data_IF_394320857791
#
_entry.id   IF_394320857791
#
_cell.length_a   1.000
_cell.length_b   1.000
_cell.length_c   1.000
_cell.angle_alpha   90.00
_cell.angle_beta   90.00
_cell.angle_gamma   90.00
#
_symmetry.space_group_name_H-M   'P 1'
#
loop_
_entity.id
_entity.type
_entity.pdbx_description
1 polymer ?
#
# COMPACT_ATOMS: atom_id res chain seq x y z
N UNK A 1 20.49 -4.07 14.66
CA UNK A 1 20.48 -4.64 16.00
C UNK A 1 20.39 -5.81 16.06
N UNK A 2 21.09 -6.74 16.55
CA UNK A 2 20.94 -7.96 16.85
C UNK A 2 21.00 -8.52 18.20
N UNK A 3 20.21 -8.65 19.39
CA UNK A 3 20.32 -8.55 20.77
C UNK A 3 19.60 -7.96 21.51
N UNK A 4 18.77 -7.16 21.36
CA UNK A 4 17.82 -6.19 22.28
C UNK A 4 16.00 -7.40 21.93
N UNK A 5 15.76 -7.49 22.89
CA UNK A 5 14.43 -8.31 22.63
C UNK A 5 13.40 -7.34 21.90
N UNK A 6 13.16 -7.95 21.36
CA UNK A 6 11.84 -7.87 20.42
C UNK A 6 10.71 -7.15 20.78
N UNK A 7 10.20 -6.73 21.97
CA UNK A 7 9.36 -6.21 22.82
C UNK A 7 8.91 -4.99 22.38
N UNK A 8 7.10 -4.65 23.24
CA UNK A 8 6.28 -3.96 23.03
C UNK A 8 7.44 -2.95 24.14
N UNK A 9 7.98 -2.65 25.14
CA UNK A 9 8.51 -2.12 26.06
C UNK A 9 9.93 -1.85 25.21
N UNK A 10 10.93 -2.53 24.80
CA UNK A 10 12.04 -1.79 23.31
C UNK A 10 11.55 -1.02 22.43
N UNK A 11 10.03 -1.05 21.70
CA UNK A 11 9.71 -0.02 21.22
C UNK A 11 9.18 1.20 21.50
N UNK A 12 8.52 0.90 22.72
CA UNK A 12 8.30 2.15 23.08
C UNK A 12 9.41 3.04 23.87
N UNK A 13 10.71 2.68 24.36
CA UNK A 13 11.63 2.91 24.66
C UNK A 13 12.33 3.98 23.80
N UNK A 14 12.16 3.14 22.39
CA UNK A 14 12.78 4.22 21.11
C UNK A 14 11.89 5.15 21.02
N UNK A 15 9.91 4.72 21.11
CA UNK A 15 9.47 6.63 20.54
C UNK A 15 9.17 7.03 21.57
N UNK A 16 9.96 6.85 22.67
CA UNK A 16 9.76 7.99 24.11
C UNK A 16 10.95 8.69 23.41
N UNK A 17 12.11 8.10 23.68
CA UNK A 17 13.26 9.18 23.16
C UNK A 17 12.95 10.33 22.14
N UNK A 18 12.43 9.39 21.01
CA UNK A 18 12.30 10.19 19.50
C UNK A 18 11.34 11.29 19.88
N UNK A 19 10.03 11.02 20.38
CA UNK A 19 8.86 12.30 21.27
C UNK A 19 9.67 12.95 21.29
N UNK A 20 9.91 13.12 22.88
CA UNK A 20 10.78 13.87 23.50
C UNK A 20 11.98 14.56 22.87
N UNK A 21 12.69 14.09 21.66
CA UNK A 21 13.89 14.88 21.22
C UNK A 21 13.32 15.89 20.00
N UNK A 22 11.80 15.72 19.41
CA UNK A 22 11.07 16.18 18.84
C UNK A 22 10.23 17.36 19.26
N UNK A 23 9.92 16.78 20.03
CA UNK A 23 9.48 18.12 21.35
C UNK A 23 7.68 16.91 21.34
N UNK A 24 7.04 16.98 22.89
CA UNK A 24 5.87 16.01 22.88
C UNK A 24 4.84 17.16 22.14
N UNK A 25 5.05 18.40 22.12
CA UNK A 25 3.73 19.05 21.48
C UNK A 25 3.99 18.89 20.09
N UNK A 26 4.85 18.80 19.38
CA UNK A 26 5.10 18.95 17.87
C UNK A 26 4.75 17.45 17.69
N UNK A 27 4.88 16.15 18.28
CA UNK A 27 4.15 14.82 17.82
C UNK A 27 2.78 15.11 17.96
N UNK A 28 2.21 14.57 16.60
CA UNK A 28 0.79 14.10 16.70
C UNK A 28 0.05 12.61 16.88
N UNK A 29 0.99 11.78 16.13
CA UNK A 29 1.02 10.30 16.11
C UNK A 29 1.91 9.90 16.06
N UNK A 30 2.23 8.63 16.56
CA UNK A 30 3.42 7.55 15.98
C UNK A 30 2.36 6.35 14.80
N UNK A 31 3.19 6.17 13.58
CA UNK A 31 2.60 5.25 12.50
C UNK A 31 3.81 3.67 13.12
N UNK A 32 2.80 3.25 13.26
CA UNK A 32 3.07 1.39 13.65
C UNK A 32 3.10 0.82 12.05
N UNK A 33 3.40 -0.78 12.45
CA UNK A 33 2.52 -1.74 11.89
C UNK A 33 1.00 -2.05 12.78
N UNK A 34 0.62 -3.20 12.06
CA UNK A 34 -0.54 -3.44 12.65
C UNK A 34 -0.31 -4.67 13.88
N UNK A 35 0.86 -4.86 14.07
CA UNK A 35 1.83 -6.19 14.92
C UNK A 35 0.93 -5.98 16.24
N UNK A 36 0.67 -7.14 16.98
CA UNK A 36 0.02 -6.93 18.36
C UNK A 36 1.53 -6.53 19.36
N UNK A 37 2.89 -6.65 18.96
CA UNK A 37 3.79 -5.98 19.67
C UNK A 37 3.39 -4.44 19.53
N UNK A 38 3.48 -4.21 18.07
CA UNK A 38 3.44 -2.59 18.19
C UNK A 38 1.70 -1.99 18.08
N UNK A 39 1.19 -2.66 18.70
CA UNK A 39 -0.46 -2.19 19.41
C UNK A 39 -0.55 -2.20 20.86
N UNK A 40 0.90 -2.96 21.21
CA UNK A 40 1.06 -2.90 22.79
C UNK A 40 1.81 -1.52 22.65
N UNK A 41 3.18 -1.53 22.18
CA UNK A 41 4.14 -0.44 22.36
C UNK A 41 3.00 1.01 22.04
N UNK A 42 2.18 0.88 20.76
CA UNK A 42 1.79 2.36 20.91
C UNK A 42 0.56 2.56 22.25
N UNK A 43 -0.28 1.72 22.52
CA UNK A 43 -0.88 1.83 23.99
C UNK A 43 -0.37 2.53 24.80
N UNK A 44 1.07 2.38 25.25
CA UNK A 44 1.86 2.73 26.59
C UNK A 44 2.57 4.09 25.72
N UNK A 45 2.43 4.36 24.77
CA UNK A 45 2.84 5.92 24.09
C UNK A 45 1.79 6.96 24.31
N UNK A 46 0.38 6.23 24.29
CA UNK A 46 -0.84 6.95 24.30
C UNK A 46 -1.20 7.69 26.01
N UNK A 47 -0.30 6.63 26.55
CA UNK A 47 -0.68 6.64 28.13
C UNK A 47 0.21 7.41 28.72
N UNK A 48 1.39 7.21 28.47
CA UNK A 48 2.84 8.42 28.75
C UNK A 48 2.42 9.46 28.00
N UNK A 49 2.14 9.68 26.97
CA UNK A 49 1.61 11.15 25.93
C UNK A 49 0.71 11.18 25.61
N UNK A 50 -0.55 12.11 26.15
CA UNK A 50 -1.90 12.13 25.85
C UNK A 50 -2.01 13.04 25.22
N UNK A 51 -1.19 13.58 24.02
CA UNK A 51 -1.39 14.49 22.71
C UNK A 51 -1.04 13.42 21.61
N UNK A 52 -0.25 11.93 21.85
CA UNK A 52 0.02 11.15 20.40
C UNK A 52 -0.80 10.11 20.69
N UNK A 53 -1.04 9.95 19.58
CA UNK A 53 -1.94 8.58 19.22
C UNK A 53 -1.11 7.42 18.63
N UNK A 54 -1.57 6.51 18.76
CA UNK A 54 -1.19 5.14 17.87
C UNK A 54 -2.21 5.36 16.87
N UNK A 55 -1.06 5.10 15.54
CA UNK A 55 -1.56 4.86 14.01
C UNK A 55 -1.26 3.91 13.50
N UNK A 56 -1.92 2.94 13.06
CA UNK A 56 -1.76 1.35 12.17
C UNK A 56 -1.59 2.31 11.03
N UNK A 57 -0.61 1.39 10.67
CA UNK A 57 0.38 1.66 9.21
C UNK A 57 -0.95 1.36 8.27
N UNK A 58 -1.49 2.23 7.46
CA UNK A 58 -2.54 2.09 6.27
C UNK A 58 -2.17 1.29 5.22
N UNK A 59 -0.30 1.16 4.98
CA UNK A 59 0.18 0.68 3.61
C UNK A 59 -0.07 -0.82 4.16
N UNK A 60 0.58 -1.04 5.57
CA UNK A 60 0.47 -2.92 5.76
C UNK A 60 -0.91 -2.90 6.32
N UNK A 61 -1.70 -2.68 6.38
CA UNK A 61 -3.13 -2.81 6.68
C UNK A 61 -3.97 -3.31 5.24
N UNK A 62 -3.42 -2.19 3.95
CA UNK A 62 -4.42 -2.38 2.76
C UNK A 62 -3.53 -3.75 2.19
N UNK A 63 -2.16 -3.66 2.18
CA UNK A 63 -1.37 -4.94 1.67
C UNK A 63 -1.71 -6.41 2.78
N UNK A 64 -2.56 -6.52 3.84
CA UNK A 64 -3.26 -7.68 4.37
C UNK A 64 -4.38 -7.45 3.96
N UNK A 65 -5.20 -6.60 3.89
CA UNK A 65 -6.79 -6.69 3.10
C UNK A 65 -6.19 -7.47 1.54
N UNK A 66 -5.15 -7.44 0.56
CA UNK A 66 -4.91 -8.00 -0.19
C UNK A 66 -4.20 -9.20 0.10
N UNK A 67 -3.75 -9.47 1.01
CA UNK A 67 -3.59 -10.84 1.71
C UNK A 67 -4.48 -11.74 1.54
N UNK A 68 -5.88 -11.07 2.10
CA UNK A 68 -6.92 -11.76 2.74
C UNK A 68 -7.65 -12.39 1.23
N UNK A 69 -7.95 -10.97 0.38
CA UNK A 69 -8.62 -11.16 -0.47
C UNK A 69 -8.20 -12.63 -1.34
N UNK A 70 -6.64 -12.43 -1.73
CA UNK A 70 -5.74 -13.70 -2.53
C UNK A 70 -5.84 -14.87 -2.23
N UNK A 71 -6.28 -14.51 -0.40
CA UNK A 71 -6.89 -16.23 -0.13
C UNK A 71 -7.92 -16.84 -0.53
N UNK A 72 -9.05 -16.17 -1.17
CA UNK A 72 -9.95 -16.84 -1.74
C UNK A 72 -10.02 -17.49 -2.71
N UNK A 73 -10.47 -18.71 -2.87
CA UNK A 73 -10.08 -19.90 -3.59
C UNK A 73 -9.60 -19.73 -4.70
N UNK A 74 -10.79 -18.94 -5.79
CA UNK A 74 -11.29 -19.10 -7.25
C UNK A 74 -9.42 -17.40 -7.30
N UNK A 75 -9.60 -16.71 -6.43
CA UNK A 75 -8.32 -15.59 -6.77
C UNK A 75 -6.51 -16.25 -6.30
N UNK A 76 -6.58 -17.03 -5.25
CA UNK A 76 -5.37 -17.90 -5.04
C UNK A 76 -5.12 -19.01 -6.54
N UNK A 77 -6.05 -19.26 -6.98
CA UNK A 77 -5.77 -20.40 -8.27
C UNK A 77 -5.64 -19.41 -9.38
N UNK A 78 -6.41 -18.26 -9.81
CA UNK A 78 -5.99 -16.95 -10.48
C UNK A 78 -4.74 -16.63 -10.54
N UNK A 79 -3.97 -16.45 -8.95
CA UNK A 79 -2.88 -15.89 -9.08
C UNK A 79 -1.06 -17.23 -9.30
N UNK A 80 -2.12 -18.47 -8.67
CA UNK A 80 -0.89 -19.62 -8.85
C UNK A 80 -1.04 -19.93 -10.40
N UNK A 81 -1.89 -20.05 -11.15
CA UNK A 81 -2.20 -20.12 -12.46
C UNK A 81 -1.27 -18.68 -13.48
N UNK A 82 -1.26 -17.51 -13.23
CA UNK A 82 -1.00 -16.65 -13.33
C UNK A 82 1.06 -16.64 -13.44
N UNK A 83 1.21 -16.88 -11.89
CA UNK A 83 2.61 -16.96 -11.55
C UNK A 83 3.34 -18.33 -12.26
N UNK A 84 3.11 -19.63 -12.40
CA UNK A 84 3.26 -20.01 -13.40
C UNK A 84 3.52 -20.35 -15.00
N UNK A 85 2.85 -19.68 -15.16
CA UNK A 85 2.97 -18.89 -16.79
C UNK A 85 4.43 -17.88 -16.79
N UNK A 86 4.42 -16.82 -15.90
CA UNK A 86 5.32 -16.07 -16.04
C UNK A 86 6.70 -16.72 -15.56
N UNK A 87 6.22 -17.79 -14.64
CA UNK A 87 7.91 -18.33 -14.53
C UNK A 87 8.02 -19.16 -15.37
N UNK A 88 7.14 -19.97 -16.24
CA UNK A 88 7.54 -20.89 -17.51
C UNK A 88 8.12 -19.85 -18.24
N UNK A 89 7.35 -18.69 -19.00
CA UNK A 89 7.85 -17.99 -19.71
C UNK A 89 9.42 -16.98 -19.40
N UNK A 90 9.40 -17.23 -18.06
CA UNK A 90 10.99 -15.97 -17.97
C UNK A 90 12.15 -17.08 -17.56
N UNK A 91 11.83 -18.22 -17.40
CA UNK A 91 13.03 -19.35 -16.29
C UNK A 91 13.54 -19.92 -17.91
N UNK A 92 12.63 -20.64 -19.03
CA UNK A 92 13.66 -21.20 -19.93
C UNK A 92 13.88 -20.21 -20.76
N UNK A 93 15.12 -20.04 -21.32
CA UNK A 93 15.80 -19.10 -22.09
C UNK A 93 14.96 -19.20 -23.77
N UNK A 94 14.84 -20.14 -24.49
CA UNK A 94 13.58 -20.41 -25.53
C UNK A 94 13.00 -19.80 -25.68
N UNK A 95 11.54 -20.08 -24.79
CA UNK A 95 10.30 -19.50 -24.67
C UNK A 95 10.46 -17.90 -23.97
N UNK A 96 11.42 -17.30 -23.64
CA UNK A 96 12.02 -16.37 -23.06
C UNK A 96 12.23 -15.03 -24.11
N UNK A 97 13.23 -15.81 -25.13
CA UNK A 97 13.47 -15.26 -26.32
C UNK A 97 12.06 -15.00 -27.23
N UNK A 98 11.52 -16.31 -27.69
CA UNK A 98 9.91 -15.89 -28.63
C UNK A 98 9.69 -14.84 -27.84
N UNK A 99 9.06 -14.83 -26.63
CA UNK A 99 8.24 -14.10 -25.64
C UNK A 99 8.79 -12.23 -26.33
N UNK A 100 9.95 -12.30 -25.76
CA UNK A 100 10.99 -10.79 -26.07
C UNK A 100 10.84 -10.60 -27.72
N UNK A 101 10.55 -11.01 -28.60
CA UNK A 101 10.15 -11.04 -29.79
C UNK A 101 9.05 -10.25 -30.09
N UNK A 102 7.76 -10.67 -29.55
CA UNK A 102 6.46 -10.66 -29.12
C UNK A 102 6.37 -9.61 -28.59
N UNK A 103 6.92 -9.34 -27.56
CA UNK A 103 6.70 -8.63 -26.19
C UNK A 103 7.27 -7.16 -26.34
N UNK A 104 8.13 -7.26 -27.79
CA UNK A 104 8.95 -5.93 -28.07
C UNK A 104 10.45 -5.60 -26.81
N UNK A 105 10.62 -7.01 -26.49
CA UNK A 105 11.72 -6.78 -25.54
C UNK A 105 11.00 -6.35 -23.91
N UNK A 106 9.69 -6.47 -23.58
CA UNK A 106 8.97 -6.18 -22.43
C UNK A 106 9.44 -7.48 -21.58
N UNK A 107 9.50 -7.28 -20.34
CA UNK A 107 9.95 -8.36 -19.47
C UNK A 107 8.13 -8.30 -18.55
N UNK A 108 8.13 -9.55 -18.25
CA UNK A 108 6.82 -10.52 -17.39
C UNK A 108 7.65 -9.80 -16.08
N UNK A 109 6.24 -9.23 -15.03
CA UNK A 109 6.70 -8.90 -13.50
C UNK A 109 6.82 -10.72 -12.69
N UNK A 110 7.93 -10.71 -12.06
CA UNK A 110 7.76 -11.67 -10.96
C UNK A 110 7.13 -11.32 -9.90
N UNK A 111 6.15 -11.88 -9.32
CA UNK A 111 5.84 -11.09 -7.52
C UNK A 111 7.26 -11.27 -7.08
N UNK A 112 7.20 -9.88 -6.38
CA UNK A 112 8.47 -10.09 -4.98
C UNK A 112 7.81 -11.02 -3.56
N UNK A 113 8.61 -11.72 -3.00
CA UNK A 113 7.92 -12.30 -2.09
C UNK A 113 7.71 -11.74 -0.70
N UNK A 114 8.06 -10.54 -0.58
CA UNK A 114 7.80 -9.20 0.99
C UNK A 114 6.36 -8.73 0.36
N UNK A 115 5.46 -8.34 -0.25
CA UNK A 115 4.31 -7.49 -0.75
C UNK A 115 3.38 -8.39 -1.14
N UNK A 116 2.05 -8.12 -0.71
CA UNK A 116 0.66 -9.09 -1.33
C UNK A 116 0.46 -7.92 -2.69
N UNK A 117 0.65 -6.51 -2.58
CA UNK A 117 0.16 -5.93 -3.93
C UNK A 117 1.24 -6.08 -5.19
N UNK A 118 2.34 -6.72 -5.01
CA UNK A 118 3.02 -7.14 -6.18
C UNK A 118 2.49 -8.05 -7.13
N UNK A 119 1.73 -9.52 -6.51
CA UNK A 119 0.73 -10.58 -7.13
C UNK A 119 -0.52 -9.50 -7.99
N UNK A 120 -0.86 -8.73 -7.79
CA UNK A 120 -1.97 -8.08 -8.05
C UNK A 120 -1.25 -7.37 -9.28
N UNK A 121 0.11 -6.56 -9.11
CA UNK A 121 0.80 -5.89 -10.20
C UNK A 121 0.89 -6.90 -11.14
N UNK A 122 1.54 -8.32 -10.73
CA UNK A 122 1.49 -9.35 -12.05
C UNK A 122 0.23 -9.75 -13.03
N UNK A 123 -0.65 -9.67 -12.17
CA UNK A 123 -1.81 -9.64 -12.91
C UNK A 123 -2.38 -8.44 -13.91
N UNK A 124 -2.06 -7.69 -13.10
CA UNK A 124 -2.23 -6.52 -14.32
C UNK A 124 -1.38 -6.56 -15.63
N UNK A 125 0.65 -6.18 -15.12
CA UNK A 125 1.04 -6.52 -16.36
C UNK A 125 1.04 -7.22 -17.26
N UNK A 126 0.72 -8.77 -16.50
CA UNK A 126 0.02 -9.44 -17.35
C UNK A 126 -0.98 -10.06 -18.21
N UNK A 127 -1.95 -9.25 -18.08
CA UNK A 127 -3.10 -8.69 -18.36
C UNK A 127 -3.14 -7.74 -19.86
N UNK A 128 -1.83 -6.66 -19.58
CA UNK A 128 -1.08 -5.88 -20.46
C UNK A 128 -0.51 -6.39 -21.86
N UNK A 129 0.09 -7.57 -21.36
CA UNK A 129 0.77 -8.54 -22.14
C UNK A 129 0.02 -9.72 -22.85
N UNK A 130 -1.15 -10.00 -22.46
CA UNK A 130 -2.12 -10.83 -23.14
C UNK A 130 -1.51 -10.96 -24.95
N UNK A 131 -1.67 -9.77 -25.57
CA UNK A 131 -1.46 -10.22 -26.93
C UNK A 131 -0.19 -10.29 -27.47
N UNK A 132 0.80 -10.22 -26.89
CA UNK A 132 2.17 -10.55 -26.89
C UNK A 132 2.11 -12.30 -26.61
N UNK A 133 1.81 -12.47 -25.31
CA UNK A 133 1.38 -14.10 -25.41
C UNK A 133 0.89 -14.73 -26.05
N UNK A 134 -0.38 -14.48 -26.54
CA UNK A 134 -1.27 -14.77 -27.55
C UNK A 134 -0.31 -14.81 -28.72
N UNK A 135 0.69 -14.02 -29.37
CA UNK A 135 1.34 -13.86 -30.60
C UNK A 135 2.69 -15.06 -30.59
N UNK A 136 3.04 -14.71 -29.10
CA UNK A 136 4.50 -16.15 -28.84
C UNK A 136 3.41 -17.54 -29.42
N UNK A 137 2.23 -17.79 -28.55
CA UNK A 137 1.76 -19.22 -28.40
C UNK A 137 1.36 -20.10 -30.23
N UNK A 138 1.35 -18.86 -30.98
CA UNK A 138 1.09 -18.77 -32.50
C UNK A 138 1.74 -18.86 -33.27
N UNK A 139 2.82 -18.59 -32.79
CA UNK A 139 4.09 -18.80 -33.53
C UNK A 139 4.37 -20.10 -34.05
N UNK A 140 5.21 -20.17 -35.13
CA UNK A 140 5.38 -20.99 -35.96
C UNK A 140 6.71 -21.90 -35.03
N UNK A 141 7.20 -21.14 -34.14
CA UNK A 141 8.25 -21.80 -33.56
C UNK A 141 8.07 -21.80 -31.80
N UNK A 142 6.71 -22.01 -32.02
CA UNK A 142 6.43 -22.73 -30.34
C UNK A 142 5.74 -24.30 -30.38
N UNK A 143 6.58 -24.91 -30.75
CA UNK A 143 6.25 -26.60 -30.70
C UNK A 143 6.92 -26.67 -29.78
N UNK A 144 6.47 -28.47 -29.70
CA UNK A 144 6.79 -29.18 -28.51
C UNK A 144 8.94 -29.62 -28.20
N UNK A 145 9.43 -29.44 -29.15
CA UNK A 145 10.86 -28.90 -29.53
C UNK A 145 11.84 -28.04 -28.39
N UNK A 146 10.71 -26.84 -28.32
CA UNK A 146 10.82 -25.63 -27.75
C UNK A 146 11.78 -26.03 -26.40
N UNK A 147 10.91 -27.01 -25.63
CA UNK A 147 11.20 -27.62 -24.29
C UNK A 147 11.57 -28.42 -24.39
N UNK A 148 12.40 -29.17 -23.20
CA UNK A 148 13.05 -30.65 -23.18
C UNK A 148 11.58 -30.87 -22.93
N UNK A 149 11.52 -32.48 -22.95
CA UNK A 149 10.26 -33.57 -23.26
C UNK A 149 9.31 -33.89 -22.20
N UNK A 150 10.32 -33.63 -20.94
CA UNK A 150 9.91 -33.64 -19.56
C UNK A 150 8.53 -32.38 -19.09
N UNK A 151 8.59 -31.56 -20.21
CA UNK A 151 8.14 -30.13 -19.56
C UNK A 151 7.13 -30.31 -21.06
N UNK A 152 7.41 -30.93 -22.09
CA UNK A 152 6.27 -30.50 -23.33
C UNK A 152 4.52 -30.65 -22.44
N UNK A 153 4.39 -31.25 -21.51
CA UNK A 153 2.64 -31.30 -20.90
C UNK A 153 2.36 -29.79 -20.52
N UNK A 154 3.49 -29.02 -19.70
CA UNK A 154 3.45 -27.73 -19.38
C UNK A 154 3.45 -26.57 -20.22
N UNK A 155 3.93 -27.07 -21.24
CA UNK A 155 3.94 -26.46 -22.39
C UNK A 155 2.86 -26.24 -22.95
N UNK A 156 1.77 -27.19 -23.37
CA UNK A 156 0.52 -27.33 -23.86
C UNK A 156 -0.53 -26.78 -22.88
N UNK A 157 -0.35 -26.99 -21.22
CA UNK A 157 -0.87 -26.35 -20.39
C UNK A 157 -1.14 -25.00 -20.59
N UNK A 158 0.42 -24.32 -20.57
CA UNK A 158 0.43 -23.00 -20.56
C UNK A 158 -0.38 -22.41 -22.32
N UNK A 159 -0.56 -23.15 -23.19
CA UNK A 159 -1.19 -22.55 -24.08
C UNK A 159 -2.24 -22.95 -24.00
N UNK A 160 -3.39 -23.73 -23.74
CA UNK A 160 -4.17 -23.76 -23.28
C UNK A 160 -4.49 -22.84 -22.39
N UNK A 161 -4.11 -22.54 -21.41
CA UNK A 161 -4.52 -21.21 -20.32
C UNK A 161 -4.25 -19.66 -21.67
N UNK A 162 -3.30 -19.60 -22.41
CA UNK A 162 -2.98 -18.28 -22.87
C UNK A 162 -3.79 -18.34 -24.08
N UNK A 163 -4.40 -19.25 -24.72
CA UNK A 163 -5.61 -19.08 -25.30
C UNK A 163 -6.98 -19.05 -24.99
N UNK A 164 -6.82 -18.79 -23.40
CA UNK A 164 -8.20 -19.03 -22.95
C UNK A 164 -9.33 -20.43 -23.23
N UNK A 165 -8.56 -21.18 -23.30
CA UNK A 165 -9.73 -22.45 -22.94
C UNK A 165 -10.60 -22.51 -22.05
N UNK A 166 -10.22 -22.22 -21.58
CA UNK A 166 -11.61 -22.14 -19.61
C UNK A 166 -11.31 -20.92 -18.67
N UNK A 167 -11.19 -19.55 -19.48
CA UNK A 167 -11.66 -18.70 -19.52
C UNK A 167 -10.76 -17.72 -18.41
N UNK A 168 -9.82 -17.65 -18.38
CA UNK A 168 -8.60 -17.22 -17.17
C UNK A 168 -8.21 -16.09 -17.26
N UNK A 169 -8.61 -15.22 -18.35
CA UNK A 169 -8.14 -14.04 -19.18
C UNK A 169 -9.51 -13.16 -18.04
N UNK A 170 -11.16 -13.99 -17.69
CA UNK A 170 -11.88 -13.22 -16.93
C UNK A 170 -11.73 -13.12 -15.72
N UNK A 171 -11.20 -14.56 -15.11
CA UNK A 171 -10.91 -14.58 -13.75
C UNK A 171 -9.63 -13.89 -13.67
N UNK A 172 -8.92 -13.10 -14.50
CA UNK A 172 -7.76 -12.51 -13.71
C UNK A 172 -8.07 -10.80 -13.70
N UNK A 173 -8.91 -10.56 -15.15
CA UNK A 173 -10.17 -9.35 -14.63
C UNK A 173 -10.72 -9.17 -13.81
N UNK A 174 -11.47 -10.44 -13.34
CA UNK A 174 -12.17 -9.94 -12.29
C UNK A 174 -11.67 -9.94 -11.14
N UNK A 175 -10.28 -10.44 -10.57
CA UNK A 175 -9.94 -10.70 -9.70
C UNK A 175 -8.86 -8.70 -9.27
N UNK A 176 -8.09 -8.76 -10.06
CA UNK A 176 -7.79 -7.03 -10.58
C UNK A 176 -8.94 -6.25 -9.94
N UNK A 177 -10.31 -6.28 -10.87
CA UNK A 177 -11.50 -5.21 -10.65
C UNK A 177 -11.78 -5.61 -9.07
N UNK A 178 -11.59 -6.31 -8.41
CA UNK A 178 -11.56 -6.42 -7.43
C UNK A 178 -10.93 -5.85 -6.30
N UNK A 179 -9.37 -5.93 -6.84
CA UNK A 179 -8.60 -5.22 -5.70
C UNK A 179 -8.24 -4.09 -6.02
N UNK A 180 -8.52 -3.63 -7.21
CA UNK A 180 -7.74 -2.52 -8.37
C UNK A 180 -8.12 -0.65 -7.20
N UNK A 181 -9.53 -0.71 -6.24
CA UNK A 181 -8.82 0.47 -5.59
C UNK A 181 -8.42 0.26 -4.61
N UNK A 182 -8.17 -0.84 -4.13
CA UNK A 182 -7.50 -0.84 -2.64
C UNK A 182 -6.10 -0.61 -3.01
N UNK A 183 -5.58 -1.40 -4.56
CA UNK A 183 -4.15 -1.14 -5.10
C UNK A 183 -4.11 0.26 -5.08
N UNK A 184 -5.15 1.29 -5.50
CA UNK A 184 -4.81 2.27 -5.67
C UNK A 184 -4.88 3.58 -4.34
N UNK A 185 -5.68 3.06 -3.28
CA UNK A 185 -5.30 3.56 -2.07
C UNK A 185 -4.02 3.32 -1.64
N UNK A 186 -3.52 2.04 -1.47
CA UNK A 186 -2.27 1.60 -1.42
C UNK A 186 -0.94 2.38 -1.73
N UNK A 187 -1.12 2.89 -3.08
CA UNK A 187 -0.06 3.51 -4.29
C UNK A 187 0.09 4.76 -3.32
N UNK A 188 -1.52 5.56 -2.91
CA UNK A 188 -1.14 6.75 -2.28
C UNK A 188 -1.17 6.63 -1.07
N UNK A 189 -1.04 5.50 0.22
CA UNK A 189 -0.85 5.98 1.65
C UNK A 189 0.53 5.53 1.54
N UNK A 190 1.20 4.69 0.44
CA UNK A 190 2.91 4.70 0.50
C UNK A 190 3.45 5.40 -0.21
N UNK A 191 2.51 6.60 -0.47
CA UNK A 191 3.42 8.14 -1.46
C UNK A 191 4.14 9.02 0.04
N UNK A 192 4.57 9.62 -1.15
CA UNK A 192 4.78 11.26 0.00
C UNK A 192 4.20 12.17 0.24
N UNK A 193 4.08 12.77 1.72
CA UNK A 193 2.87 13.57 1.50
C UNK A 193 2.16 13.35 3.15
N UNK A 194 1.16 14.32 2.76
CA UNK A 194 0.14 13.96 3.66
C UNK A 194 -1.35 13.17 3.15
N UNK A 195 -1.26 12.22 3.66
CA UNK A 195 -2.45 10.99 3.04
C UNK A 195 -3.52 10.67 4.43
N UNK A 196 -3.21 11.05 5.49
CA UNK A 196 -4.46 10.58 6.56
C UNK A 196 -5.97 11.04 6.07
N UNK A 197 -5.84 12.15 5.50
CA UNK A 197 -6.89 12.89 5.52
C UNK A 197 -8.07 11.92 4.28
N UNK A 198 -7.42 11.22 3.59
CA UNK A 198 -7.83 10.53 1.68
C UNK A 198 -8.24 9.27 2.73
N UNK A 199 -7.33 8.27 3.86
CA UNK A 199 -7.87 7.33 3.81
C UNK A 199 -9.35 6.60 4.29
N UNK A 200 -9.72 7.06 5.15
CA UNK A 200 -11.25 7.27 5.51
C UNK A 200 -11.93 7.08 4.34
N UNK A 201 -11.67 8.25 3.72
CA UNK A 201 -12.78 8.86 2.06
C UNK A 201 -12.97 7.83 1.07
N UNK A 202 -11.73 7.10 0.79
CA UNK A 202 -11.33 6.34 -0.12
C UNK A 202 -11.58 4.95 0.67
N UNK A 203 -11.48 4.68 1.36
CA UNK A 203 -12.13 3.20 1.97
C UNK A 203 -13.49 3.07 1.84
N UNK A 204 -14.16 4.07 1.97
CA UNK A 204 -15.36 4.59 2.08
C UNK A 204 -16.11 4.01 0.65
N UNK A 205 -16.26 4.79 -0.22
CA UNK A 205 -15.96 4.48 -1.62
C UNK A 205 -15.19 3.14 -2.14
N UNK A 206 -14.70 2.45 -1.62
CA UNK A 206 -13.92 0.86 -2.09
C UNK A 206 -15.28 0.19 -1.53
N UNK A 207 -15.57 0.49 -0.32
CA UNK A 207 -16.72 -0.40 0.15
C UNK A 207 -18.33 -0.44 -0.38
N UNK A 208 -18.41 0.70 -0.74
CA UNK A 208 -19.32 1.37 -1.93
C UNK A 208 -19.57 0.71 -3.11
N UNK A 209 -18.20 0.59 -4.06
CA UNK A 209 -18.36 0.24 -5.13
C UNK A 209 -18.19 -1.70 -4.88
N UNK A 210 -17.64 -1.88 -4.17
CA UNK A 210 -17.32 -3.55 -3.72
C UNK A 210 -18.91 -4.03 -3.57
N UNK A 211 -20.05 -3.44 -2.78
CA UNK A 211 -21.79 -3.37 -2.16
C UNK A 211 -22.71 -3.39 -4.13
N UNK A 212 -22.39 -2.92 -4.77
CA UNK A 212 -22.52 -2.47 -6.21
C UNK A 212 -22.11 -3.07 -7.55
N UNK A 213 -20.74 -3.73 -6.83
CA UNK A 213 -19.75 -4.96 -8.21
C UNK A 213 -20.42 -5.49 -8.67
N UNK A 214 -21.24 -5.65 -10.08
CA UNK A 214 -21.64 -6.93 -10.91
C UNK A 214 -20.96 -8.17 -11.05
N UNK A 215 -19.82 -8.03 -11.16
CA UNK A 215 -18.77 -9.31 -11.30
C UNK A 215 -18.78 -9.85 -10.29
N UNK A 216 -19.12 -9.89 -8.92
CA UNK A 216 -19.25 -10.91 -7.99
C UNK A 216 -20.67 -11.35 -7.75
N UNK A 217 -20.53 -12.82 -7.48
CA UNK A 217 -21.81 -13.04 -6.82
C UNK A 217 -22.13 -12.25 -5.24
N UNK A 218 -23.39 -12.39 -4.57
CA UNK A 218 -23.87 -12.03 -3.59
C UNK A 218 -23.37 -12.60 -2.48
N UNK A 219 -22.82 -14.00 -2.18
CA UNK A 219 -21.88 -14.65 -1.39
C UNK A 219 -20.35 -13.91 -1.59
N UNK A 220 -20.33 -13.57 -3.04
CA UNK A 220 -18.51 -13.10 -2.99
C UNK A 220 -18.50 -11.71 -2.51
N UNK A 221 -19.34 -10.80 -2.50
CA UNK A 221 -19.18 -9.57 -1.97
C UNK A 221 -19.66 -9.51 -0.88
N UNK A 222 -20.11 -10.71 0.06
CA UNK A 222 -20.20 -10.60 1.69
C UNK A 222 -18.83 -10.76 2.29
N UNK A 223 -18.25 -11.95 1.77
CA UNK A 223 -17.26 -12.29 1.79
C UNK A 223 -15.75 -11.17 2.03
N UNK A 224 -15.99 -10.80 0.59
CA UNK A 224 -14.79 -9.78 0.56
C UNK A 224 -15.13 -8.75 1.48
N UNK A 225 -15.97 -8.07 1.93
CA UNK A 225 -16.74 -7.07 2.57
C UNK A 225 -16.46 -7.24 3.49
N UNK A 226 -16.78 -8.69 4.30
CA UNK A 226 -16.01 -8.96 6.12
C UNK A 226 -14.17 -8.79 5.88
N UNK A 227 -14.13 -9.39 5.00
CA UNK A 227 -12.51 -8.99 4.93
C UNK A 227 -12.21 -7.91 5.04
N UNK A 228 -12.92 -6.24 4.33
CA UNK A 228 -12.40 -5.45 3.81
C UNK A 228 -12.65 -4.65 5.37
N UNK A 229 -13.85 -4.77 6.03
CA UNK A 229 -14.37 -4.20 7.11
C UNK A 229 -13.35 -4.57 8.12
N UNK A 230 -13.26 -5.89 8.34
CA UNK A 230 -12.15 -6.43 9.83
C UNK A 230 -10.67 -5.46 9.53
N UNK A 231 -10.17 -5.44 8.26
CA UNK A 231 -9.26 -4.81 8.06
C UNK A 231 -9.29 -2.87 8.39
N UNK A 232 -10.43 -2.80 7.80
CA UNK A 232 -10.61 -1.11 7.76
C UNK A 232 -10.72 -0.75 9.40
N UNK A 233 -11.63 -1.83 10.27
CA UNK A 233 -11.65 -1.52 11.70
C UNK A 233 -10.13 -1.46 12.78
N UNK A 234 -9.51 -2.44 12.37
CA UNK A 234 -8.33 -2.50 13.00
C UNK A 234 -7.38 -1.17 12.39
N UNK A 235 -7.26 -0.22 11.21
CA UNK A 235 -6.90 0.07 10.76
C UNK A 235 -7.30 1.81 11.24
N UNK A 236 -8.75 2.26 11.46
CA UNK A 236 -9.18 3.41 11.71
C UNK A 236 -8.81 3.67 13.61
N UNK A 237 -8.70 5.09 12.97
CA UNK A 237 -8.35 5.96 14.56
C UNK A 237 -8.99 6.98 14.36
N UNK A 238 -9.21 7.97 15.62
CA UNK A 238 -9.88 9.04 15.69
C UNK A 238 -9.51 10.48 14.69
N UNK A 239 -7.98 10.33 14.63
CA UNK A 239 -7.13 10.66 13.90
C UNK A 239 -7.33 10.78 12.22
N UNK A 240 -7.88 9.66 11.51
CA UNK A 240 -8.29 9.03 9.93
C UNK A 240 -9.79 10.25 9.97
N UNK A 241 -10.82 10.01 11.37
CA UNK A 241 -11.95 10.62 11.06
C UNK A 241 -11.98 12.41 11.42
N UNK A 242 -10.93 12.72 12.36
CA UNK A 242 -10.78 13.95 12.07
C UNK A 242 -10.39 14.56 11.41
N UNK A 243 -9.43 13.94 10.66
CA UNK A 243 -8.34 14.62 9.24
C UNK A 243 -9.66 14.50 7.70
N UNK A 244 -10.31 13.53 7.93
CA UNK A 244 -11.49 13.67 6.96
C UNK A 244 -12.55 14.82 7.01
N UNK A 245 -12.83 15.14 8.39
CA UNK A 245 -14.05 16.10 8.66
C UNK A 245 -13.33 17.03 8.09
N UNK A 246 -11.70 17.85 8.69
CA UNK A 246 -11.42 18.65 8.15
C UNK A 246 -10.77 19.23 7.19
N UNK A 247 -10.85 18.33 6.18
CA UNK A 247 -10.34 17.93 4.81
C UNK A 247 -11.54 18.62 3.75
N UNK A 248 -11.13 20.58 3.54
CA UNK A 248 -11.75 20.90 2.48
C UNK A 248 -12.05 20.23 1.01
N UNK A 249 -11.42 19.05 0.66
CA UNK A 249 -12.21 18.68 -0.44
C UNK A 249 -13.14 17.58 0.13
N UNK A 250 -13.98 17.19 0.89
CA UNK A 250 -14.48 16.41 1.09
C UNK A 250 -15.53 16.79 1.86
N UNK A 251 -15.87 18.29 2.25
CA UNK A 251 -16.39 19.22 2.48
C UNK A 251 -18.04 18.94 2.52
N UNK A 252 -17.66 18.99 0.97
CA UNK A 252 -19.63 18.76 0.11
C UNK A 252 -19.97 17.35 0.78
N UNK A 253 -19.35 16.21 0.43
CA UNK A 253 -20.08 15.02 1.60
C UNK A 253 -20.33 15.68 2.97
N UNK A 254 -20.18 16.55 3.21
CA UNK A 254 -21.27 16.88 4.81
C UNK A 254 -20.69 15.79 5.99
N UNK A 255 -19.53 15.71 6.20
CA UNK A 255 -18.72 14.49 7.19
C UNK A 255 -18.78 14.64 8.67
N UNK A 256 -19.71 16.46 9.10
CA UNK A 256 -20.07 16.53 10.36
C UNK A 256 -21.13 15.76 10.18
N UNK A 257 -21.92 14.76 9.63
CA UNK A 257 -23.48 14.35 9.64
C UNK A 257 -23.30 13.15 10.44
N UNK A 258 -22.17 12.18 10.12
CA UNK A 258 -21.56 10.83 9.89
C UNK A 258 -21.07 10.86 11.45
N UNK A 259 -21.73 9.75 12.54
CA UNK A 259 -21.36 9.59 13.45
C UNK A 259 -20.24 9.42 14.13
N UNK A 260 -19.65 8.30 13.53
CA UNK A 260 -18.07 7.70 13.81
C UNK A 260 -16.96 8.92 13.37
N UNK A 261 -17.37 9.73 12.46
CA UNK A 261 -16.68 11.08 12.06
C UNK A 261 -16.57 12.12 13.08
N UNK A 262 -17.24 12.21 13.49
CA UNK A 262 -17.96 13.36 14.41
C UNK A 262 -17.01 13.35 15.76
N UNK A 263 -17.54 11.74 16.39
CA UNK A 263 -16.58 11.13 17.81
C UNK A 263 -15.32 11.35 17.20
N UNK A 264 -14.95 10.31 16.43
CA UNK A 264 -13.17 10.85 16.04
C UNK A 264 -12.87 12.10 15.85
N UNK A 265 -13.03 13.02 15.35
CA UNK A 265 -13.01 14.08 15.77
C UNK A 265 -13.08 15.34 16.80
N UNK A 266 -14.33 15.07 17.68
CA UNK A 266 -14.02 15.24 19.03
C UNK A 266 -13.10 14.44 20.28
N UNK A 267 -13.27 13.37 19.86
CA UNK A 267 -12.36 12.55 20.54
C UNK A 267 -10.79 13.16 20.34
N UNK A 268 -10.62 13.75 19.25
CA UNK A 268 -9.01 14.06 19.02
C UNK A 268 -9.14 15.54 19.21
N UNK A 269 -10.65 16.97 19.23
CA UNK A 269 -10.46 18.10 19.64
C UNK A 269 -10.17 17.95 21.29
N UNK A 270 -10.58 17.11 22.20
CA UNK A 270 -10.75 16.79 23.49
C UNK A 270 -9.19 16.57 24.11
N UNK A 271 -8.41 15.77 23.40
CA UNK A 271 -7.07 15.71 23.76
C UNK A 271 -6.23 16.79 23.77
N UNK A 272 -5.94 17.85 22.99
CA UNK A 272 -5.64 19.21 22.87
C UNK A 272 -6.15 20.06 23.85
N UNK A 273 -7.48 19.85 23.97
CA UNK A 273 -8.51 20.95 25.04
C UNK A 273 -8.09 20.63 26.49
N UNK A 274 -7.62 19.61 26.91
CA UNK A 274 -7.43 18.75 28.40
C UNK A 274 -6.44 19.82 29.07
N UNK A 275 -7.68 20.71 29.91
CA UNK A 275 -6.88 21.27 30.80
C UNK A 275 -6.81 22.91 30.28
N UNK A 276 -7.37 23.27 29.07
CA UNK A 276 -7.28 24.43 28.89
C UNK A 276 -8.75 25.58 29.42
N UNK A 277 -8.65 26.57 29.30
CA UNK A 277 -9.79 27.26 29.86
C UNK A 277 -11.21 27.37 29.24
N UNK A 278 -12.20 27.58 30.18
CA UNK A 278 -13.49 27.51 29.40
C UNK A 278 -13.50 28.34 28.40
N UNK A 279 -12.84 29.66 28.28
CA UNK A 279 -12.65 30.83 27.58
C UNK A 279 -12.24 29.88 26.11
N UNK A 280 -11.05 29.00 26.18
CA UNK A 280 -10.84 28.40 24.47
C UNK A 280 -11.51 27.58 24.29
N UNK A 281 -11.99 26.55 25.45
CA UNK A 281 -13.16 25.60 24.85
C UNK A 281 -14.45 26.51 24.26
N UNK A 282 -14.56 27.35 24.32
CA UNK A 282 -15.97 28.30 23.87
C UNK A 282 -15.24 28.85 22.56
N UNK A 283 -14.33 29.13 22.55
CA UNK A 283 -13.70 29.74 21.57
C UNK A 283 -13.51 28.90 20.32
N UNK A 284 -12.79 27.41 20.30
CA UNK A 284 -12.73 26.18 19.79
C UNK A 284 -13.80 25.84 19.15
N UNK A 285 -15.08 25.53 20.32
CA UNK A 285 -16.52 25.12 19.85
C UNK A 285 -17.21 26.18 18.53
N UNK A 286 -17.35 27.62 19.10
CA UNK A 286 -17.19 28.58 17.63
C UNK A 286 -16.48 28.30 16.81
N UNK A 287 -15.59 28.69 16.37
CA UNK A 287 -14.34 27.81 15.48
C UNK A 287 -15.40 26.54 14.48
N UNK A 288 -15.47 25.81 15.58
CA UNK A 288 -15.77 24.36 15.13
C UNK A 288 -17.15 24.63 14.50
N UNK A 289 -18.21 25.59 15.12
CA UNK A 289 -19.29 26.15 14.39
C UNK A 289 -19.21 26.76 12.97
N UNK A 290 -18.03 27.45 12.97
CA UNK A 290 -17.68 28.04 11.86
C UNK A 290 -17.17 27.37 10.20
N UNK A 291 -16.54 26.63 10.69
CA UNK A 291 -16.03 25.23 9.89
C UNK A 291 -17.17 24.89 9.37
N UNK A 292 -18.30 24.34 10.54
CA UNK A 292 -19.54 23.43 10.39
C UNK A 292 -20.22 24.36 8.97
N UNK A 293 -20.38 25.63 9.34
CA UNK A 293 -21.31 26.52 8.66
C UNK A 293 -20.87 27.16 7.60
N UNK A 294 -19.81 26.79 7.30
CA UNK A 294 -19.07 27.83 5.90
C UNK A 294 -18.72 29.29 6.55
N UNK A 295 -18.65 29.63 7.47
CA UNK A 295 -19.00 30.94 7.75
C UNK A 295 -17.47 31.36 7.96
N UNK A 296 -16.54 32.48 6.87
CA UNK A 296 -15.40 32.38 7.05
C UNK A 296 -14.66 32.59 5.53
N UNK A 297 -13.33 33.11 5.31
CA UNK A 297 -12.94 33.10 4.11
C UNK A 297 -12.75 32.20 3.33
N UNK A 298 -12.89 31.28 3.85
CA UNK A 298 -12.72 30.03 2.93
C UNK A 298 -13.57 29.23 2.00
N UNK A 299 -15.03 30.18 2.62
CA UNK A 299 -16.63 30.25 1.59
C UNK A 299 -16.18 30.23 0.18
N UNK A 300 -15.22 31.22 0.10
CA UNK A 300 -14.75 31.81 -1.28
C UNK A 300 -14.75 31.00 -2.57
N UNK A 301 -15.19 31.13 -3.72
CA UNK A 301 -15.14 30.42 -4.80
C UNK A 301 -13.93 29.71 -5.02
N UNK A 302 -12.53 31.07 -5.01
CA UNK A 302 -11.37 30.62 -4.71
C UNK A 302 -10.92 29.27 -3.74
N UNK A 303 -11.04 29.44 -2.76
CA UNK A 303 -11.20 28.62 -2.09
C UNK A 303 -11.48 27.39 -2.05
N UNK A 304 -12.78 26.91 -2.58
CA UNK A 304 -13.36 26.02 -2.90
C UNK A 304 -12.77 25.50 -4.28
N UNK A 305 -11.77 26.27 -5.04
CA UNK A 305 -11.31 25.54 -6.32
C UNK A 305 -10.20 25.13 -5.89
N UNK A 306 -9.25 25.93 -4.95
CA UNK A 306 -8.21 25.39 -4.38
C UNK A 306 -7.98 24.36 -3.67
N UNK A 307 -9.19 24.00 -2.96
CA UNK A 307 -9.34 22.83 -1.89
C UNK A 307 -8.96 21.66 -2.54
N UNK A 308 -9.66 21.11 -3.89
CA UNK A 308 -9.06 19.89 -4.78
C UNK A 308 -7.57 19.95 -5.16
N UNK A 309 -6.55 21.27 -5.27
CA UNK A 309 -5.68 21.28 -6.07
C UNK A 309 -4.47 21.10 -4.91
N UNK A 310 -4.40 21.94 -3.89
CA UNK A 310 -3.92 22.10 -2.65
C UNK A 310 -3.80 20.54 -1.63
N UNK A 311 -2.83 20.79 -0.74
CA UNK A 311 -2.78 20.01 0.05
C UNK A 311 -3.53 20.28 1.17
N UNK A 312 -4.26 19.92 2.04
CA UNK A 312 -5.08 20.01 2.51
C UNK A 312 -4.33 21.00 4.11
N UNK A 313 -3.14 20.75 4.24
CA UNK A 313 -2.50 21.70 5.57
C UNK A 313 -2.24 22.82 5.04
N UNK A 314 -2.01 23.07 3.97
CA UNK A 314 -1.60 24.07 2.85
C UNK A 314 -2.68 25.19 3.13
N UNK A 315 -3.48 24.52 2.41
CA UNK A 315 -4.79 24.98 2.19
C UNK A 315 -5.48 25.87 3.79
N UNK A 316 -5.60 24.83 4.97
CA UNK A 316 -5.92 25.41 6.14
C UNK A 316 -4.90 26.81 6.44
N UNK A 317 -3.71 26.80 6.51
CA UNK A 317 -2.65 27.79 6.24
C UNK A 317 -3.17 29.13 5.78
N UNK A 318 -3.60 28.96 4.29
CA UNK A 318 -4.01 30.08 3.38
C UNK A 318 -5.24 30.48 3.31
N UNK A 319 -6.27 29.81 3.96
CA UNK A 319 -7.94 29.84 3.86
C UNK A 319 -8.50 29.98 5.57
N UNK A 320 -8.04 29.87 6.35
CA UNK A 320 -8.73 29.25 7.61
C UNK A 320 -7.54 30.37 8.46
N UNK A 321 -6.98 31.42 8.57
CA UNK A 321 -6.16 32.01 9.31
C UNK A 321 -7.16 32.84 10.66
N UNK A 322 -8.63 32.89 10.44
CA UNK A 322 -9.05 33.33 11.30
C UNK A 322 -9.95 32.32 12.62
N UNK A 323 -9.65 31.08 12.13
CA UNK A 323 -9.73 29.81 13.15
C UNK A 323 -8.75 29.90 14.10
N UNK A 324 -8.40 31.12 14.57
CA UNK A 324 -7.00 31.03 15.12
C UNK A 324 -6.31 29.89 16.42
N UNK A 325 -7.43 28.88 16.78
CA UNK A 325 -7.40 27.68 17.60
C UNK A 325 -7.26 26.30 17.31
N UNK A 326 -8.29 26.83 16.01
CA UNK A 326 -8.15 25.02 15.37
C UNK A 326 -7.00 25.12 14.44
N UNK A 327 -7.35 26.07 13.71
CA UNK A 327 -6.02 26.15 12.68
C UNK A 327 -4.72 25.29 12.42
N UNK A 328 -3.50 25.78 13.93
CA UNK A 328 -2.59 25.18 14.24
C UNK A 328 -2.59 24.03 14.50
N UNK A 329 -3.87 23.50 15.22
CA UNK A 329 -4.21 21.56 15.06
C UNK A 329 -4.40 21.00 13.85
N UNK A 330 -5.16 21.61 12.79
CA UNK A 330 -5.68 21.27 11.41
C UNK A 330 -4.45 20.63 10.65
N UNK A 331 -3.75 22.02 10.86
CA UNK A 331 -2.62 21.90 9.99
C UNK A 331 -1.47 20.60 10.29
N UNK A 332 -1.15 20.80 11.63
CA UNK A 332 -0.34 19.22 11.82
C UNK A 332 -0.99 17.99 11.74
N UNK A 333 -2.81 17.84 11.70
CA UNK A 333 -2.91 17.08 12.04
C UNK A 333 -2.70 16.57 10.58
N UNK A 334 -3.47 17.10 9.52
CA UNK A 334 -3.43 17.38 8.03
C UNK A 334 -2.47 17.26 7.34
N UNK A 335 -1.07 17.32 8.11
CA UNK A 335 0.18 17.17 7.57
C UNK A 335 0.58 15.91 7.43
N UNK A 336 -0.35 15.24 8.50
CA UNK A 336 0.39 13.49 8.80
C UNK A 336 0.36 12.90 7.15
N UNK A 337 1.31 11.75 7.14
CA UNK A 337 1.19 10.68 6.42
C UNK A 337 0.40 9.76 6.86
N UNK A 338 0.21 8.37 6.47
CA UNK A 338 -0.60 7.14 6.73
C UNK A 338 -0.29 6.18 6.74
N UNK A 339 1.55 5.95 6.65
CA UNK A 339 2.53 4.89 6.47
C UNK A 339 3.59 5.32 6.92
N UNK A 340 4.08 3.93 7.89
CA UNK A 340 6.09 3.71 7.81
C UNK A 340 6.99 3.72 6.58
N UNK A 341 5.83 3.42 5.67
CA UNK A 341 7.28 2.99 4.49
C UNK A 341 8.17 3.58 3.81
N UNK A 342 7.55 5.36 4.34
CA UNK A 342 8.27 5.92 3.72
C UNK A 342 9.95 6.10 4.57
N UNK A 343 9.75 5.62 5.94
CA UNK A 343 11.08 5.11 6.69
C UNK A 343 11.88 3.57 5.97
N UNK A 344 11.16 2.80 5.89
CA UNK A 344 11.14 1.52 5.19
C UNK A 344 12.29 1.98 3.71
N UNK A 345 11.73 2.69 2.96
CA UNK A 345 12.51 3.13 1.32
C UNK A 345 13.72 3.69 1.96
N UNK A 346 13.78 4.16 2.90
CA UNK A 346 15.35 5.05 3.13
C UNK A 346 15.94 3.90 3.80
N UNK A 347 15.35 2.95 4.84
CA UNK A 347 16.24 1.62 5.08
C UNK A 347 16.86 0.93 4.11
N UNK A 348 16.14 0.57 3.07
CA UNK A 348 16.33 -0.23 2.06
C UNK A 348 16.86 0.11 0.91
N UNK A 349 17.27 1.42 0.42
CA UNK A 349 18.19 2.09 -0.07
C UNK A 349 19.63 2.31 0.66
N UNK A 350 19.19 1.91 1.96
CA UNK A 350 21.22 1.89 2.96
C UNK A 350 21.42 0.80 3.24
N UNK A 351 20.33 -0.50 2.93
CA UNK A 351 20.92 -1.99 2.98
C UNK A 351 21.44 -1.98 1.40
N UNK A 352 20.96 -1.28 0.78
CA UNK A 352 20.97 -1.67 -0.55
C UNK A 352 23.05 -1.49 -0.74
N UNK A 353 23.71 -0.19 0.23
CA UNK A 353 24.74 0.49 0.18
C UNK A 353 25.33 -0.14 0.99
N UNK A 354 25.14 -0.65 2.16
CA UNK A 354 25.67 -1.37 3.73
C UNK A 354 25.12 -2.76 3.62
N UNK A 355 26.10 -3.36 3.07
CA UNK A 355 26.23 -5.13 3.79
C UNK A 355 26.95 -5.32 5.04
N UNK A 356 26.08 -5.71 6.11
CA UNK A 356 26.96 -5.77 7.20
C UNK A 356 28.68 -6.67 6.91
N UNK A 357 28.79 -7.51 5.83
CA UNK A 357 30.21 -7.75 5.34
C UNK A 357 30.94 -7.29 4.98
N UNK A 358 30.15 -6.35 4.60
CA UNK A 358 31.66 -5.43 3.29
C UNK A 358 31.89 -3.41 4.30
N UNK A 359 30.70 -3.31 4.67
CA UNK A 359 30.96 -1.92 4.69
C UNK A 359 30.68 -1.50 6.53
N UNK A 360 31.36 -2.11 7.58
CA UNK A 360 31.08 -2.20 9.11
C UNK A 360 31.19 -0.42 9.45
N UNK A 361 29.99 0.32 9.16
CA UNK A 361 29.65 1.23 9.88
C UNK A 361 29.01 1.02 11.19
N UNK A 362 29.59 2.39 12.44
CA UNK A 362 29.01 1.83 13.56
C UNK A 362 27.73 1.88 13.66
N UNK A 363 26.79 1.83 14.57
CA UNK A 363 25.00 2.22 14.53
C UNK A 363 24.90 3.89 14.60
N UNK A 364 25.67 4.57 15.23
CA UNK A 364 25.28 5.61 15.47
C UNK A 364 25.98 6.69 14.24
N UNK A 365 26.95 6.15 13.53
CA UNK A 365 27.10 6.62 12.06
C UNK A 365 26.22 6.51 11.72
N UNK A 366 25.59 5.56 11.55
CA UNK A 366 23.99 4.88 10.50
C UNK A 366 23.11 5.90 10.27
N UNK A 367 22.52 5.73 11.69
CA UNK A 367 21.84 6.90 12.37
C UNK A 367 21.80 7.87 11.42
N UNK A 368 23.00 8.95 11.53
CA UNK A 368 23.61 10.34 11.71
C UNK A 368 22.99 10.58 10.08
N UNK A 369 23.90 9.38 9.32
CA UNK A 369 24.09 9.59 7.71
C UNK A 369 22.12 9.19 7.52
N UNK A 370 21.78 8.42 7.73
CA UNK A 370 19.75 8.21 7.65
C UNK A 370 19.64 9.67 7.85
N UNK A 371 19.98 10.34 8.69
CA UNK A 371 19.21 11.75 9.48
C UNK A 371 19.45 12.94 8.30
N UNK A 372 20.55 12.69 8.10
CA UNK A 372 21.51 13.71 6.87
C UNK A 372 20.56 13.74 5.68
N UNK A 373 20.87 12.28 5.26
CA UNK A 373 20.36 12.04 3.65
C UNK A 373 18.72 12.60 3.66
N UNK A 374 17.94 12.18 4.30
CA UNK A 374 16.39 12.42 4.83
C UNK A 374 16.40 13.46 4.47
N UNK A 375 16.61 14.56 5.65
CA UNK A 375 16.65 16.07 5.34
C UNK A 375 17.39 16.41 4.55
N UNK A 376 18.33 16.52 3.87
CA UNK A 376 18.35 17.33 2.27
C UNK A 376 17.67 16.58 1.27
N UNK A 377 17.16 15.50 1.70
CA UNK A 377 15.86 15.02 0.39
C UNK A 377 14.68 15.88 0.77
N UNK A 378 14.64 15.91 1.89
CA UNK A 378 13.45 16.99 2.27
C UNK A 378 13.68 18.43 1.95
N UNK A 379 14.43 18.88 2.34
CA UNK A 379 15.27 19.95 2.02
C UNK A 379 14.98 20.23 0.56
N UNK A 380 15.32 19.79 -0.56
CA UNK A 380 15.51 19.26 -2.18
C UNK A 380 13.83 19.83 -2.53
N UNK A 381 12.89 18.55 -1.88
CA UNK A 381 11.71 18.49 -1.89
C UNK A 381 10.84 19.72 -1.80
N UNK A 382 11.10 20.41 -0.28
CA UNK A 382 10.99 21.84 -0.37
C UNK A 382 11.29 22.75 -1.28
N UNK A 383 12.58 22.63 -1.72
CA UNK A 383 12.65 23.55 -2.87
C UNK A 383 11.96 23.72 -4.06
N UNK A 384 11.83 22.03 -4.33
CA UNK A 384 11.33 21.32 -5.92
C UNK A 384 10.11 21.84 -5.91
N UNK A 385 9.22 22.72 -6.89
CA UNK A 385 8.15 22.89 -7.08
C UNK A 385 7.34 21.50 -7.61
N UNK A 386 5.85 21.05 -7.25
CA UNK A 386 5.87 19.33 -7.01
C UNK A 386 5.66 19.03 -8.72
N UNK A 387 6.41 18.24 -8.99
CA UNK A 387 6.43 17.62 -10.73
C UNK A 387 5.25 16.43 -10.18
N UNK A 388 3.93 16.38 -10.90
CA UNK A 388 3.24 15.52 -10.97
C UNK A 388 3.93 14.20 -11.49
N UNK A 389 4.01 13.22 -10.54
CA UNK A 389 3.94 11.50 -10.81
C UNK A 389 2.87 11.30 -11.90
N UNK A 390 3.40 11.54 -12.89
CA UNK A 390 2.69 10.44 -13.79
C UNK A 390 3.22 9.41 -14.03
N UNK A 391 2.38 8.69 -14.65
CA UNK A 391 3.29 7.25 -14.79
C UNK A 391 3.67 6.92 -15.85
N UNK A 392 5.27 7.33 -15.22
CA UNK A 392 6.50 7.94 -16.70
C UNK A 392 5.97 6.94 -17.41
N UNK A 393 5.97 7.00 -19.08
CA UNK A 393 6.25 6.19 -19.54
C UNK A 393 7.71 5.73 -19.93
N UNK A 394 8.62 4.38 -20.12
CA UNK A 394 9.75 3.86 -19.98
C UNK A 394 11.01 4.36 -20.32
N UNK A 395 11.95 4.74 -19.94
CA UNK A 395 12.63 5.71 -19.89
C UNK A 395 13.40 5.21 -21.12
N UNK A 396 14.83 6.60 -21.91
CA UNK A 396 15.22 6.03 -23.13
C UNK A 396 16.20 5.33 -22.32
N UNK A 397 16.56 4.44 -21.22
CA UNK A 397 17.54 3.58 -20.91
C UNK A 397 16.55 2.15 -21.42
N UNK A 398 15.24 2.41 -19.88
CA UNK A 398 14.48 1.16 -20.71
C UNK A 398 14.35 0.59 -22.17
N UNK A 399 13.78 1.23 -23.20
CA UNK A 399 13.85 1.42 -24.28
C UNK A 399 15.00 0.87 -25.30
N UNK A 400 15.81 1.17 -24.59
CA UNK A 400 17.29 0.41 -25.40
C UNK A 400 17.70 -0.66 -24.92
N UNK A 401 17.28 -1.17 -23.86
CA UNK A 401 17.59 -2.52 -22.90
C UNK A 401 16.60 -3.55 -23.61
N UNK A 402 15.81 -2.62 -24.20
CA UNK A 402 14.36 -3.57 -24.44
C UNK A 402 14.51 -3.99 -25.93
N UNK A 403 15.17 -3.14 -26.43
CA UNK A 403 15.66 -3.46 -28.05
C UNK A 403 16.98 -4.30 -28.13
N UNK A 404 17.59 -4.30 -27.02
CA UNK A 404 19.15 -4.83 -26.92
C UNK A 404 18.43 -6.46 -26.77
N UNK A 405 17.64 -6.84 -25.76
CA UNK A 405 16.98 -8.34 -25.45
C UNK A 405 16.19 -8.70 -26.70
N UNK A 406 15.66 -7.98 -27.70
CA UNK A 406 14.91 -8.12 -28.84
C UNK A 406 16.02 -9.23 -29.95
N UNK A 407 17.17 -8.32 -30.05
CA UNK A 407 18.46 -8.23 -30.86
C UNK A 407 18.93 -9.99 -30.30
N UNK A 408 19.39 -9.72 -29.09
CA UNK A 408 19.67 -10.96 -28.64
C UNK A 408 18.84 -12.35 -28.75
N UNK A 409 17.46 -12.07 -28.47
CA UNK A 409 16.83 -13.45 -28.74
C UNK A 409 16.88 -13.82 -30.22
N UNK A 410 16.75 -12.40 -30.68
CA UNK A 410 16.65 -12.95 -32.57
C UNK A 410 17.66 -14.16 -32.83
N UNK A 411 18.86 -13.57 -32.37
CA UNK A 411 20.19 -13.93 -32.63
C UNK A 411 20.48 -15.56 -32.47
N UNK A 412 20.22 -15.73 -30.64
CA UNK A 412 20.05 -16.99 -30.63
C UNK A 412 19.25 -18.11 -31.17
N UNK A 413 17.85 -17.44 -31.60
CA UNK A 413 16.96 -17.87 -31.77
C UNK A 413 17.46 -18.70 -33.41
N UNK A 414 17.88 -17.63 -33.95
CA UNK A 414 18.56 -17.53 -35.46
C UNK A 414 19.56 -18.85 -35.35
N UNK A 415 20.24 -18.70 -34.66
CA UNK A 415 21.49 -19.73 -34.42
C UNK A 415 21.05 -21.13 -34.13
N UNK A 416 20.21 -21.26 -33.68
CA UNK A 416 19.65 -23.17 -33.68
C UNK A 416 18.61 -23.00 -35.00
N UNK A 417 17.94 -22.67 -35.36
CA UNK A 417 17.65 -23.00 -36.96
C UNK A 417 18.76 -23.15 -37.78
N UNK A 418 19.14 -22.83 -37.80
CA UNK A 418 21.26 -22.99 -38.63
C UNK A 418 21.31 -24.20 -38.16
N UNK A 419 21.20 -24.67 -37.01
CA UNK A 419 22.22 -25.91 -36.43
C UNK A 419 21.05 -27.26 -36.54
N UNK A 420 20.12 -26.91 -36.75
CA UNK A 420 19.43 -28.59 -37.33
C UNK A 420 19.01 -29.63 -35.93
N UNK A 421 17.88 -30.15 -35.59
CA UNK A 421 17.50 -30.97 -34.41
C UNK A 421 17.83 -31.77 -33.35
N UNK A 422 19.36 -31.81 -33.63
CA UNK A 422 19.87 -33.08 -33.50
C UNK A 422 21.56 -32.36 -31.94
N UNK A 423 21.39 -31.59 -31.59
CA UNK A 423 22.04 -30.88 -30.28
C UNK A 423 21.56 -30.93 -29.37
N UNK A 424 21.73 -32.15 -28.53
CA UNK A 424 21.27 -32.24 -27.14
C UNK A 424 21.37 -31.10 -25.77
N UNK A 425 21.16 -30.28 -25.24
CA UNK A 425 21.14 -29.49 -24.80
C UNK A 425 22.32 -29.42 -23.67
N UNK A 426 23.14 -27.98 -23.94
CA UNK A 426 24.40 -27.94 -22.84
C UNK A 426 23.96 -28.26 -21.52
N UNK A 427 24.39 -28.98 -20.80
CA UNK A 427 23.68 -28.88 -18.86
C UNK A 427 24.25 -27.61 -18.52
N UNK A 428 22.99 -27.09 -18.01
CA UNK A 428 22.67 -25.74 -16.78
C UNK A 428 23.76 -25.64 -15.98
N UNK A 429 24.89 -25.68 -16.17
CA UNK A 429 25.36 -25.70 -14.73
C UNK A 429 25.06 -24.37 -14.02
N UNK A 430 24.12 -24.05 -13.01
CA UNK A 430 23.72 -23.45 -12.22
C UNK A 430 24.37 -22.87 -11.48
N UNK A 431 25.85 -22.26 -11.99
CA UNK A 431 26.59 -21.23 -11.72
C UNK A 431 25.32 -19.91 -11.48
N UNK A 432 24.30 -19.27 -11.22
CA UNK A 432 23.81 -18.30 -10.54
C UNK A 432 24.20 -18.21 -8.85
N UNK A 433 25.25 -18.07 -8.56
CA UNK A 433 25.15 -17.52 -7.25
C UNK A 433 24.48 -16.70 -6.84
N UNK A 434 23.24 -16.59 -6.76
CA UNK A 434 22.53 -15.52 -5.91
C UNK A 434 22.21 -16.78 -4.24
N UNK A 435 23.17 -15.99 -3.29
CA UNK A 435 23.08 -16.64 -2.12
C UNK A 435 21.78 -15.54 -1.34
N UNK A 436 20.48 -16.40 -1.78
CA UNK A 436 19.08 -16.07 -0.81
C UNK A 436 19.63 -16.64 0.20
N UNK A 437 20.57 -16.45 1.34
CA UNK A 437 20.02 -16.54 2.76
C UNK A 437 18.73 -16.42 2.98
N UNK A 438 18.21 -17.24 3.51
CA UNK A 438 16.47 -17.41 4.15
C UNK A 438 16.63 -17.29 5.33
N UNK A 439 16.92 -15.40 5.84
CA UNK A 439 16.34 -14.53 6.63
C UNK A 439 14.91 -15.09 6.55
N UNK A 440 14.22 -16.07 7.33
CA UNK A 440 12.96 -16.55 7.97
C UNK A 440 12.48 -15.42 8.69
N UNK A 441 11.80 -14.97 7.80
CA UNK A 441 10.69 -13.45 8.68
C UNK A 441 10.18 -14.40 9.91
N UNK A 442 10.39 -13.80 10.98
CA UNK A 442 9.83 -14.50 12.41
C UNK A 442 8.81 -13.24 11.88
N UNK A 443 7.39 -13.66 10.82
CA UNK A 443 6.26 -13.55 10.99
C UNK A 443 5.46 -14.47 12.16
N UNK A 444 5.41 -14.24 13.60
CA UNK A 444 4.84 -14.78 14.36
C UNK A 444 3.21 -14.52 13.54
N UNK A 445 2.69 -15.25 13.18
CA UNK A 445 1.54 -15.42 12.88
C UNK A 445 0.65 -14.67 14.31
N UNK A 446 0.11 -13.57 13.57
CA UNK A 446 -0.92 -12.95 14.38
C UNK A 446 -1.76 -13.48 14.88
N UNK A 447 -1.73 -14.21 15.85
CA UNK A 447 -2.97 -15.08 16.78
C UNK A 447 -3.80 -14.38 17.03
N UNK A 448 -4.88 -13.66 16.60
CA UNK A 448 -5.97 -13.08 16.87
C UNK A 448 -6.92 -13.67 18.05
N UNK A 449 -6.57 -14.70 18.20
CA UNK A 449 -7.56 -15.90 19.00
C UNK A 449 -7.28 -15.09 20.77
N UNK A 450 -6.06 -14.70 20.40
CA UNK A 450 -5.75 -14.04 22.05
C UNK A 450 -6.29 -12.33 22.08
N UNK A 451 -6.73 -11.61 20.69
CA UNK A 451 -7.51 -10.41 20.87
C UNK A 451 -9.01 -10.84 20.85
N UNK A 452 -9.52 -11.93 20.78
CA UNK A 452 -10.94 -12.32 20.51
C UNK A 452 -11.41 -12.77 22.17
N UNK A 453 -11.24 -13.01 23.04
CA UNK A 453 -11.72 -13.23 24.25
C UNK A 453 -12.44 -12.57 25.26
N UNK A 454 -13.18 -11.50 24.34
CA UNK A 454 -14.00 -10.76 24.73
C UNK A 454 -15.43 -10.62 23.61
N UNK A 455 -15.01 -10.68 22.44
CA UNK A 455 -16.43 -10.75 21.01
C UNK A 455 -16.89 -11.14 20.84
N UNK A 456 -17.12 -12.71 20.85
CA UNK A 456 -17.97 -13.05 20.37
C UNK A 456 -19.57 -12.19 19.68
N UNK A 457 -19.71 -12.01 18.92
CA UNK A 457 -20.63 -11.56 18.45
C UNK A 457 -20.80 -11.03 17.35
N UNK A 458 -22.15 -11.31 16.34
CA UNK A 458 -22.65 -11.54 14.75
C UNK A 458 -22.27 -10.08 14.30
N UNK A 459 -20.63 -9.58 13.69
CA UNK A 459 -20.47 -8.58 12.70
C UNK A 459 -21.64 -7.82 12.29
N UNK A 460 -22.41 -8.20 11.92
CA UNK A 460 -23.56 -7.30 11.57
C UNK A 460 -23.79 -6.08 12.51
N UNK A 461 -23.47 -6.49 13.37
CA UNK A 461 -23.83 -5.13 14.92
C UNK A 461 -22.93 -4.16 15.04
N UNK A 462 -21.57 -4.32 14.43
CA UNK A 462 -20.19 -3.37 15.05
C UNK A 462 -20.07 -2.11 14.54
N UNK A 463 -21.30 -1.48 13.95
CA UNK A 463 -20.96 -0.54 14.18
C UNK A 463 -21.38 0.37 15.45
N UNK A 464 -20.35 1.50 16.20
CA UNK A 464 -20.79 1.01 17.38
C UNK A 464 -21.98 2.58 17.27
N UNK A 465 -22.83 2.42 16.01
CA UNK A 465 -24.25 3.56 16.22
C UNK A 465 -25.32 1.98 16.20
N UNK A 466 -25.00 0.99 16.34
CA UNK A 466 -26.42 0.23 16.60
C UNK A 466 -26.93 0.28 18.00
N UNK A 467 -25.67 0.07 18.72
CA UNK A 467 -26.43 -0.33 19.96
C UNK A 467 -26.76 0.98 20.98
N UNK A 468 -27.01 1.78 20.43
CA UNK A 468 -28.04 2.64 21.24
C UNK A 468 -29.05 2.91 20.84
N UNK A 469 -29.75 2.35 19.65
CA UNK A 469 -30.97 1.86 19.29
C UNK A 469 -32.14 1.13 20.46
N UNK A 470 -31.05 0.09 20.67
CA UNK A 470 -31.97 -0.92 21.44
C UNK A 470 -32.51 -1.05 22.48
N UNK A 471 -31.84 0.43 23.16
CA UNK A 471 -32.24 0.51 24.67
C UNK A 471 -33.44 1.72 24.92
N UNK A 472 -34.27 2.54 23.83
CA UNK A 472 -35.51 2.50 23.89
C UNK A 472 -36.82 2.11 23.21
N UNK A 473 -37.17 0.55 23.08
CA UNK A 473 -38.43 -0.05 23.22
C UNK A 473 -38.79 -0.46 24.60
#
# INVERSE_FOLDING_TARGET
>A
MSGKEKGAATYFDILSESIREVGEKSVVGVIMDSAAVCARAGKLVEDTFPLTFHVPCAAHCLDLMLHDIGKIEWVAETVTKANDMVNFVMNHQRDRDVYYIHAGGRQLLRPAATRFATNFHMLDRLKKQRKALLAMVTDDMWTATLVPHAQCSTLHEMEDIILDAAGFWDLVNKAINVVYDIVLLLKLADGNGPTISKVYAKMDRIVERLRVNKDLTVDQRDEIEVMVMRRWNAMTTPLHCAALFLDPEYRSSEPHKDAEIQDGFYTWVYTWLKGASQEVCDQVAYEVDCWVQNIGKFNSQVAMDAARKQNPAAWWKCWCDELYHLQPHAIRLLGQGSSASGCERNWSLFAAIHTKEHNGLAPETMRKLVYSKWNMRLLDLLQQMPKRAKDDPPTEEEQKEAKERVKVAERRLKSLTLAGDNVVPPVDSGDDEDGDEAVVPCHEECNLEEIEEGQHGDWRGLTKAANFLSKRS
#
